data_IF_116777048326
#
_entry.id   IF_116777048326
#
_cell.length_a   1.000
_cell.length_b   1.000
_cell.length_c   1.000
_cell.angle_alpha   90.00
_cell.angle_beta   90.00
_cell.angle_gamma   90.00
#
_symmetry.space_group_name_H-M   'P 1'
#
loop_
_entity.id
_entity.type
_entity.pdbx_description
1 polymer ?
#
# COMPACT_ATOMS: atom_id res chain seq x y z
N UNK A 1 -55.60 10.43 57.11
CA UNK A 1 -56.37 9.59 56.76
C UNK A 1 -55.65 9.40 55.39
N UNK A 2 -55.45 8.03 54.72
CA UNK A 2 -55.63 7.44 53.82
C UNK A 2 -54.06 7.45 53.27
N UNK A 3 -53.83 5.91 53.35
CA UNK A 3 -52.55 5.58 52.92
C UNK A 3 -52.76 5.44 51.31
N UNK A 4 -52.06 5.79 50.96
CA UNK A 4 -50.88 4.89 48.98
C UNK A 4 -49.88 3.96 49.18
N UNK A 5 -49.82 2.69 49.22
CA UNK A 5 -48.99 2.32 49.12
C UNK A 5 -48.49 2.33 47.58
N UNK A 6 -47.21 2.35 47.21
CA UNK A 6 -46.52 1.81 46.11
C UNK A 6 -45.72 1.30 45.97
N UNK A 7 -45.73 -0.27 46.11
CA UNK A 7 -44.54 -1.17 46.01
C UNK A 7 -44.79 -1.52 44.18
N UNK A 8 -42.80 -1.22 44.43
CA UNK A 8 -42.17 -1.37 43.06
C UNK A 8 -41.07 -2.42 43.49
N UNK A 9 -41.56 -3.79 42.61
CA UNK A 9 -40.47 -4.88 42.96
C UNK A 9 -39.28 -4.89 41.84
N UNK A 10 -38.32 -5.82 42.17
CA UNK A 10 -36.70 -5.63 41.79
C UNK A 10 -36.65 -5.54 40.52
N UNK A 11 -35.42 -5.39 40.44
CA UNK A 11 -34.37 -5.50 38.92
C UNK A 11 -34.32 -6.93 38.61
N UNK A 12 -35.29 -7.52 37.22
CA UNK A 12 -34.94 -9.15 37.12
C UNK A 12 -34.93 -9.21 35.79
N UNK A 13 -35.68 -8.24 35.21
CA UNK A 13 -35.80 -8.18 33.85
C UNK A 13 -34.27 -7.40 32.85
N UNK A 14 -33.54 -6.94 33.57
CA UNK A 14 -31.82 -6.29 32.69
C UNK A 14 -31.15 -7.37 32.80
N UNK A 15 -31.38 -8.51 33.74
CA UNK A 15 -29.97 -9.08 33.92
C UNK A 15 -30.64 -10.77 32.88
N UNK A 16 -32.20 -11.02 32.73
CA UNK A 16 -32.29 -11.84 31.96
C UNK A 16 -31.96 -11.70 29.80
N UNK A 17 -31.82 -10.00 29.80
CA UNK A 17 -31.26 -9.72 28.23
C UNK A 17 -30.41 -9.60 28.17
N UNK A 18 -29.68 -9.25 29.13
CA UNK A 18 -28.15 -9.47 28.82
C UNK A 18 -27.07 -10.20 28.64
N UNK A 19 -27.64 -11.53 29.23
CA UNK A 19 -27.19 -13.26 28.84
C UNK A 19 -27.54 -13.78 28.31
N UNK A 20 -29.00 -13.63 28.10
CA UNK A 20 -29.29 -13.85 26.41
C UNK A 20 -28.78 -13.19 25.08
N UNK A 21 -28.62 -11.91 25.16
CA UNK A 21 -27.69 -11.39 24.46
C UNK A 21 -26.10 -11.60 23.99
N UNK A 22 -25.50 -11.78 25.34
CA UNK A 22 -24.03 -12.57 25.52
C UNK A 22 -24.19 -14.38 25.02
N UNK A 23 -25.23 -14.65 25.39
CA UNK A 23 -25.20 -16.12 24.46
C UNK A 23 -25.91 -16.32 23.15
N UNK A 24 -26.36 -15.17 22.63
CA UNK A 24 -26.77 -15.11 21.33
C UNK A 24 -25.55 -14.70 20.50
N UNK A 25 -24.60 -13.84 20.89
CA UNK A 25 -23.58 -13.36 20.07
C UNK A 25 -22.12 -14.31 20.20
N UNK A 26 -22.31 -15.30 21.26
CA UNK A 26 -21.23 -16.62 21.34
C UNK A 26 -21.81 -17.62 20.49
N UNK A 27 -23.03 -17.46 20.17
CA UNK A 27 -23.44 -18.47 19.49
C UNK A 27 -23.42 -18.15 18.26
N UNK A 28 -23.45 -17.01 17.79
CA UNK A 28 -23.45 -16.37 16.24
C UNK A 28 -21.61 -16.74 16.40
N UNK A 29 -21.47 -16.28 17.02
CA UNK A 29 -19.69 -15.87 16.81
C UNK A 29 -19.04 -17.51 16.98
N UNK A 30 -19.55 -19.00 17.62
CA UNK A 30 -19.20 -19.86 16.93
C UNK A 30 -19.74 -20.65 16.18
N UNK A 31 -20.68 -20.09 15.26
CA UNK A 31 -21.22 -20.89 14.22
C UNK A 31 -20.28 -19.86 12.89
N UNK A 32 -20.48 -18.66 13.22
CA UNK A 32 -19.49 -17.60 11.97
C UNK A 32 -17.86 -18.06 12.06
N UNK A 33 -17.15 -18.79 12.59
CA UNK A 33 -15.75 -19.39 12.76
C UNK A 33 -15.50 -19.49 11.70
N UNK A 34 -14.72 -18.84 10.72
CA UNK A 34 -14.50 -19.26 9.11
C UNK A 34 -13.53 -20.37 9.67
N UNK A 35 -14.13 -21.86 8.85
CA UNK A 35 -12.99 -23.23 8.16
C UNK A 35 -11.93 -22.62 8.15
N UNK A 36 -10.91 -22.97 8.32
CA UNK A 36 -9.66 -23.07 7.65
C UNK A 36 -9.68 -23.56 6.07
N UNK A 37 -10.71 -23.77 5.68
CA UNK A 37 -10.92 -24.12 3.77
C UNK A 37 -12.05 -22.27 3.58
N UNK A 38 -12.78 -21.33 4.17
CA UNK A 38 -13.17 -20.26 4.30
C UNK A 38 -12.29 -19.03 3.86
N UNK A 39 -10.73 -19.50 4.34
CA UNK A 39 -9.61 -18.45 3.55
C UNK A 39 -10.00 -17.81 2.34
N UNK A 40 -9.96 -16.77 2.09
CA UNK A 40 -10.46 -16.34 0.36
C UNK A 40 -9.29 -16.77 -0.40
N UNK A 41 -9.18 -17.48 -0.91
CA UNK A 41 -8.03 -17.87 -2.50
C UNK A 41 -8.26 -16.37 -2.57
N UNK A 42 -6.80 -15.81 -3.06
CA UNK A 42 -7.04 -15.02 -3.83
C UNK A 42 -7.03 -15.03 -5.05
N UNK A 43 -8.57 -15.55 -5.88
CA UNK A 43 -8.68 -16.26 -7.11
C UNK A 43 -8.48 -14.03 -8.15
N UNK A 44 -7.24 -14.33 -8.06
CA UNK A 44 -6.95 -13.42 -9.17
C UNK A 44 -7.64 -14.53 -10.56
N UNK A 45 -8.72 -13.77 -10.88
CA UNK A 45 -9.67 -13.71 -12.05
C UNK A 45 -8.74 -15.40 -13.04
N UNK A 46 -9.88 -16.31 -13.76
CA UNK A 46 -9.19 -17.18 -13.67
C UNK A 46 -9.30 -16.55 -15.48
N UNK A 47 -8.72 -16.49 -15.87
CA UNK A 47 -7.90 -16.05 -17.02
C UNK A 47 -7.62 -17.16 -17.47
N UNK A 48 -8.80 -17.78 -18.63
CA UNK A 48 -8.19 -19.29 -19.39
C UNK A 48 -7.00 -19.07 -19.43
N UNK A 49 -5.96 -19.96 -20.02
CA UNK A 49 -4.08 -20.01 -20.02
C UNK A 49 -4.30 -19.83 -21.72
N UNK A 50 -3.69 -18.77 -22.02
CA UNK A 50 -3.12 -18.45 -23.26
C UNK A 50 -1.89 -19.94 -23.80
N UNK A 51 -2.42 -20.18 -24.45
CA UNK A 51 -1.47 -21.82 -24.98
C UNK A 51 0.12 -20.85 -24.94
N UNK A 52 0.70 -21.40 -24.51
CA UNK A 52 2.29 -21.57 -24.26
C UNK A 52 3.19 -21.47 -22.79
N UNK A 53 2.88 -23.01 -22.58
CA UNK A 53 3.78 -23.20 -21.38
C UNK A 53 5.54 -23.47 -21.47
N UNK A 54 6.28 -22.98 -20.87
CA UNK A 54 7.08 -22.83 -21.03
C UNK A 54 7.31 -23.59 -19.69
N UNK A 55 8.43 -24.71 -19.83
CA UNK A 55 9.47 -24.90 -18.78
C UNK A 55 10.56 -24.33 -18.48
N UNK A 56 11.02 -23.47 -17.64
CA UNK A 56 12.34 -22.90 -17.08
C UNK A 56 13.31 -23.93 -17.15
N UNK A 57 14.62 -23.09 -16.86
CA UNK A 57 15.78 -23.68 -16.62
C UNK A 57 15.71 -24.46 -14.86
N UNK A 58 15.10 -23.95 -13.66
CA UNK A 58 15.07 -23.48 -12.58
C UNK A 58 14.02 -24.51 -11.75
N UNK A 59 13.29 -25.66 -12.39
CA UNK A 59 12.19 -25.98 -11.70
C UNK A 59 11.00 -25.78 -11.84
N UNK A 60 10.75 -24.39 -11.98
CA UNK A 60 9.53 -23.47 -12.32
C UNK A 60 8.71 -23.55 -13.41
N UNK A 61 7.68 -23.59 -13.01
CA UNK A 61 6.29 -23.71 -14.35
C UNK A 61 5.83 -21.73 -14.33
N UNK A 62 5.98 -21.85 -15.96
CA UNK A 62 6.05 -20.34 -16.17
C UNK A 62 4.24 -20.24 -16.63
N UNK A 63 3.37 -19.37 -16.21
CA UNK A 63 1.94 -19.14 -16.56
C UNK A 63 1.62 -17.97 -16.80
N UNK A 64 1.25 -17.34 -18.44
CA UNK A 64 1.08 -16.44 -18.41
C UNK A 64 -0.59 -16.13 -18.06
N UNK A 65 -0.83 -14.70 -17.68
CA UNK A 65 -1.94 -13.75 -18.00
C UNK A 65 -1.96 -12.71 -18.16
N UNK A 66 -3.19 -12.40 -18.80
CA UNK A 66 -3.63 -10.77 -19.26
C UNK A 66 -4.51 -10.38 -18.52
N UNK A 67 -4.38 -8.73 -18.45
CA UNK A 67 -4.84 -7.79 -17.39
C UNK A 67 -4.93 -7.41 -16.47
N UNK A 68 -3.72 -7.35 -16.13
CA UNK A 68 -2.46 -6.64 -17.04
C UNK A 68 -1.40 -8.06 -17.40
N UNK A 69 -0.93 -7.96 -18.35
CA UNK A 69 0.00 -8.53 -18.59
C UNK A 69 1.36 -9.59 -17.57
N UNK A 70 0.85 -11.04 -17.34
CA UNK A 70 2.01 -10.72 -16.27
C UNK A 70 2.06 -12.63 -16.37
N UNK A 71 3.43 -12.69 -15.74
CA UNK A 71 3.46 -14.52 -15.37
C UNK A 71 3.35 -14.82 -14.15
N UNK A 72 2.92 -15.45 -13.81
CA UNK A 72 3.13 -16.46 -12.11
C UNK A 72 3.69 -17.68 -12.72
N UNK A 73 4.70 -17.53 -11.40
CA UNK A 73 5.69 -18.58 -11.21
C UNK A 73 5.30 -19.96 -10.24
N UNK A 74 5.60 -21.00 -10.89
CA UNK A 74 4.74 -22.36 -9.83
C UNK A 74 5.99 -23.07 -9.68
N UNK A 75 6.10 -22.96 -8.48
CA UNK A 75 7.24 -24.05 -8.08
C UNK A 75 6.50 -25.78 -8.46
N UNK A 76 7.75 -26.85 -8.20
CA UNK A 76 7.61 -27.64 -8.64
C UNK A 76 5.90 -28.71 -7.37
N UNK A 77 6.08 -27.95 -7.11
CA UNK A 77 4.90 -28.99 -6.21
C UNK A 77 3.54 -28.20 -6.60
N UNK A 78 3.65 -27.54 -7.27
CA UNK A 78 2.54 -26.94 -7.70
C UNK A 78 1.98 -25.44 -6.81
N UNK A 79 2.18 -25.17 -6.49
CA UNK A 79 2.62 -23.71 -5.30
C UNK A 79 2.86 -22.29 -6.13
N UNK A 80 2.21 -21.86 -6.46
CA UNK A 80 2.63 -20.25 -6.69
C UNK A 80 3.60 -19.78 -5.00
N UNK A 81 4.56 -19.33 -6.09
CA UNK A 81 5.98 -18.46 -5.48
C UNK A 81 6.38 -17.16 -5.85
N UNK A 82 6.10 -16.76 -7.60
CA UNK A 82 5.59 -14.99 -7.40
C UNK A 82 4.89 -14.81 -8.50
N UNK A 83 4.75 -13.36 -8.37
CA UNK A 83 3.69 -12.75 -10.06
C UNK A 83 4.76 -11.77 -10.25
N UNK A 84 4.93 -12.01 -11.83
CA UNK A 84 5.66 -10.65 -12.53
C UNK A 84 5.50 -9.98 -13.38
N UNK A 85 4.80 -8.57 -13.24
CA UNK A 85 4.14 -7.88 -14.44
C UNK A 85 4.86 -7.52 -15.44
N UNK A 86 4.57 -7.55 -16.40
CA UNK A 86 5.47 -7.17 -17.91
C UNK A 86 5.14 -5.17 -17.87
N UNK A 87 6.64 -4.69 -17.78
CA UNK A 87 6.55 -3.32 -17.62
C UNK A 87 7.15 -3.09 -16.52
N UNK A 88 6.87 -3.61 -15.48
CA UNK A 88 7.07 -3.44 -13.89
C UNK A 88 8.15 -4.08 -13.08
N UNK A 89 8.98 -2.88 -12.46
CA UNK A 89 10.25 -3.99 -11.33
C UNK A 89 9.70 -4.34 -9.93
N UNK A 90 8.35 -3.92 -9.81
CA UNK A 90 7.93 -4.85 -8.16
C UNK A 90 7.35 -6.11 -8.71
N UNK A 91 8.16 -6.97 -8.29
CA UNK A 91 7.77 -8.52 -8.16
C UNK A 91 7.28 -8.76 -6.78
N UNK A 92 6.02 -9.63 -7.08
CA UNK A 92 5.52 -10.00 -5.54
C UNK A 92 5.70 -11.66 -5.65
N UNK A 93 6.45 -11.64 -4.26
CA UNK A 93 7.04 -13.00 -3.99
C UNK A 93 6.06 -13.36 -2.63
N UNK A 94 5.36 -14.41 -2.76
CA UNK A 94 4.94 -15.10 -1.68
C UNK A 94 5.98 -15.63 -1.23
N UNK A 95 6.14 -15.86 0.49
CA UNK A 95 7.07 -15.43 1.52
C UNK A 95 6.11 -15.75 3.03
N UNK A 96 6.96 -15.77 3.75
CA UNK A 96 6.47 -15.87 5.72
C UNK A 96 6.06 -14.95 5.31
N UNK A 97 4.32 -15.23 6.01
CA UNK A 97 3.40 -14.49 6.37
C UNK A 97 3.90 -13.43 7.70
N UNK A 98 3.26 -12.17 7.75
CA UNK A 98 3.67 -11.18 8.50
C UNK A 98 2.56 -10.00 8.47
N UNK A 99 2.64 -9.64 10.13
CA UNK A 99 1.20 -8.67 10.18
C UNK A 99 1.99 -7.10 9.98
N UNK A 100 0.90 -6.59 9.67
CA UNK A 100 1.24 -5.31 10.43
C UNK A 100 0.02 -3.97 10.96
N UNK A 101 0.39 -3.49 12.07
CA UNK A 101 -0.25 -2.75 12.73
C UNK A 101 0.09 -1.03 12.92
N UNK A 102 -1.00 -0.17 13.17
CA UNK A 102 -0.43 1.67 13.15
C UNK A 102 -1.84 1.62 14.70
N UNK A 103 -1.64 1.29 15.61
CA UNK A 103 -3.35 1.07 16.73
C UNK A 103 -3.07 2.46 16.67
N UNK A 104 -2.32 3.88 16.55
CA UNK A 104 -3.10 4.96 17.01
C UNK A 104 -4.22 5.46 16.37
N UNK A 105 -4.41 5.14 14.70
CA UNK A 105 -5.50 6.06 14.48
C UNK A 105 -6.75 4.41 13.55
N UNK A 106 -6.67 3.25 13.73
CA UNK A 106 -7.18 2.04 13.51
C UNK A 106 -7.05 0.85 14.26
N UNK A 107 -7.73 -0.15 14.39
CA UNK A 107 -7.58 -1.20 14.76
C UNK A 107 -7.40 -2.22 13.70
N UNK A 108 -7.59 -2.05 12.45
CA UNK A 108 -7.74 -2.48 11.19
C UNK A 108 -5.60 -3.10 10.91
N UNK A 109 -5.88 -4.24 10.76
CA UNK A 109 -4.34 -5.30 10.76
C UNK A 109 -4.54 -5.51 9.48
N UNK A 110 -3.24 -5.71 8.77
CA UNK A 110 -3.32 -6.48 7.68
C UNK A 110 -2.06 -7.23 7.73
N UNK A 111 -2.47 -8.87 7.21
CA UNK A 111 -2.11 -9.99 7.30
C UNK A 111 -1.81 -10.33 5.76
N UNK A 112 -0.55 -10.75 5.90
CA UNK A 112 0.05 -11.01 4.19
C UNK A 112 1.38 -11.43 4.07
N UNK A 113 1.73 -12.40 2.95
CA UNK A 113 2.35 -13.58 2.47
C UNK A 113 3.05 -12.98 2.07
N UNK A 114 2.94 -11.42 1.44
CA UNK A 114 3.51 -11.20 0.33
C UNK A 114 4.35 -10.36 0.13
N UNK A 115 5.62 -10.58 -0.17
CA UNK A 115 6.86 -10.18 0.15
C UNK A 115 6.61 -8.95 -1.72
N UNK A 116 7.38 -7.93 -1.43
CA UNK A 116 6.78 -6.80 -3.02
C UNK A 116 8.85 -6.57 -3.21
N UNK A 117 9.40 -7.40 -3.95
CA UNK A 117 10.59 -6.55 -4.07
C UNK A 117 10.70 -6.28 -5.46
N UNK A 118 11.93 -5.08 -5.89
CA UNK A 118 12.42 -4.38 -6.83
C UNK A 118 13.34 -5.15 -7.77
N UNK A 119 13.03 -5.79 -8.89
CA UNK A 119 13.66 -6.19 -9.68
C UNK A 119 14.41 -5.24 -10.40
N UNK A 120 15.60 -5.82 -10.65
CA UNK A 120 16.86 -4.40 -11.42
C UNK A 120 16.58 -4.17 -12.45
N UNK A 121 15.31 -4.57 -13.39
CA UNK A 121 14.74 -4.16 -14.75
C UNK A 121 13.47 -4.13 -14.40
N UNK A 122 12.72 -3.53 -16.01
CA UNK A 122 11.19 -4.28 -15.80
C UNK A 122 11.39 -5.82 -16.06
N UNK A 123 10.01 -6.04 -15.80
CA UNK A 123 9.78 -8.03 -16.40
C UNK A 123 9.36 -7.37 -17.28
N UNK A 124 9.64 -8.59 -18.42
CA UNK A 124 9.12 -8.72 -19.75
C UNK A 124 8.73 -10.27 -20.14
N UNK A 125 7.62 -10.94 -20.81
CA UNK A 125 7.84 -12.57 -21.34
C UNK A 125 9.37 -12.97 -21.62
N UNK A 126 9.36 -14.17 -21.42
CA UNK A 126 10.96 -14.31 -21.75
C UNK A 126 12.07 -13.86 -20.71
N UNK A 127 11.53 -13.07 -19.92
CA UNK A 127 13.05 -13.10 -18.89
C UNK A 127 13.40 -13.81 -18.12
N UNK A 128 12.39 -15.11 -18.09
CA UNK A 128 12.79 -16.33 -17.45
C UNK A 128 13.67 -16.98 -17.41
N UNK A 129 13.86 -16.99 -18.88
CA UNK A 129 15.40 -17.49 -19.63
C UNK A 129 16.70 -16.94 -19.50
N UNK A 130 16.59 -15.41 -18.91
CA UNK A 130 17.66 -15.05 -18.80
C UNK A 130 18.43 -14.83 -17.49
N UNK A 131 20.04 -14.64 -17.31
CA UNK A 131 20.42 -15.20 -16.33
C UNK A 131 20.57 -13.97 -15.21
N UNK A 132 20.12 -12.77 -15.31
CA UNK A 132 19.78 -11.89 -14.28
C UNK A 132 18.71 -12.03 -13.97
N UNK A 133 17.52 -12.84 -14.27
CA UNK A 133 16.34 -12.55 -13.41
C UNK A 133 16.59 -14.05 -12.62
N UNK A 134 17.28 -15.33 -13.42
CA UNK A 134 17.40 -16.45 -12.71
C UNK A 134 17.91 -16.39 -11.50
N UNK A 135 19.09 -15.42 -11.69
CA UNK A 135 20.25 -15.35 -10.39
C UNK A 135 19.36 -14.14 -9.26
N UNK A 136 18.78 -13.01 -9.65
CA UNK A 136 18.17 -11.96 -8.77
C UNK A 136 16.83 -13.09 -8.44
N UNK A 137 16.07 -13.58 -9.05
CA UNK A 137 15.00 -14.27 -8.65
C UNK A 137 14.99 -15.00 -7.36
N UNK A 138 16.47 -16.37 -7.46
CA UNK A 138 16.62 -17.17 -6.44
C UNK A 138 17.46 -16.54 -5.23
N UNK A 139 17.97 -14.64 -5.51
CA UNK A 139 18.49 -14.16 -3.87
C UNK A 139 17.27 -13.58 -3.47
N UNK A 140 16.44 -12.85 -4.44
CA UNK A 140 15.41 -12.24 -3.74
C UNK A 140 13.93 -13.13 -2.92
N UNK A 141 13.83 -14.69 -3.09
CA UNK A 141 13.29 -15.49 -2.07
C UNK A 141 13.94 -15.98 -0.91
N UNK A 142 15.13 -15.22 -1.16
CA UNK A 142 15.96 -15.75 -0.16
C UNK A 142 16.19 -14.28 1.36
N UNK A 143 15.88 -13.12 0.53
CA UNK A 143 16.07 -12.01 0.78
C UNK A 143 15.14 -11.60 2.29
N UNK A 144 15.66 -11.25 3.68
CA UNK A 144 14.67 -10.99 4.76
C UNK A 144 14.96 -9.72 4.74
N UNK A 145 15.74 -8.46 4.20
CA UNK A 145 15.41 -7.47 4.60
C UNK A 145 14.10 -6.91 4.23
N UNK A 146 13.53 -5.81 5.01
CA UNK A 146 12.41 -4.92 4.41
C UNK A 146 12.47 -4.49 3.01
N UNK A 147 10.98 -4.96 2.86
CA UNK A 147 10.36 -4.69 1.11
C UNK A 147 9.64 -3.80 1.26
N UNK A 148 9.05 -3.41 0.34
CA UNK A 148 8.23 -1.84 0.19
C UNK A 148 7.48 -2.09 1.20
N UNK A 149 6.42 -2.95 1.91
CA UNK A 149 5.47 -3.13 2.77
C UNK A 149 6.06 -2.83 3.97
N UNK A 150 7.32 -3.62 4.47
CA UNK A 150 8.01 -3.20 5.84
C UNK A 150 8.26 -1.97 5.93
N UNK A 151 8.91 -1.35 4.79
CA UNK A 151 9.66 0.22 4.88
C UNK A 151 8.46 0.98 4.95
N UNK A 152 7.23 0.66 4.36
CA UNK A 152 6.06 1.52 3.98
C UNK A 152 5.71 2.12 5.64
N UNK A 153 5.88 0.77 6.82
CA UNK A 153 5.60 0.73 8.09
C UNK A 153 6.31 1.91 9.05
N UNK A 154 8.01 2.17 8.20
CA UNK A 154 9.08 2.64 8.95
C UNK A 154 8.82 3.79 8.96
N UNK A 155 7.66 4.98 8.58
CA UNK A 155 7.83 5.75 8.66
C UNK A 155 6.20 6.85 9.14
N UNK A 156 5.18 5.77 9.43
CA UNK A 156 4.41 5.88 10.58
C UNK A 156 4.65 6.66 11.74
N UNK A 157 3.62 7.44 12.33
CA UNK A 157 3.72 7.82 13.63
C UNK A 157 4.34 6.77 14.72
N UNK A 158 5.29 7.34 15.79
CA UNK A 158 5.68 6.91 16.28
C UNK A 158 6.75 5.49 15.93
N UNK A 159 7.27 5.39 14.48
CA UNK A 159 7.82 4.65 13.94
C UNK A 159 9.52 4.82 14.64
N UNK A 160 9.88 3.18 15.11
CA UNK A 160 11.35 3.78 15.97
C UNK A 160 12.53 4.12 14.86
N UNK A 161 12.99 5.31 15.42
CA UNK A 161 14.20 6.17 14.58
C UNK A 161 15.68 5.34 14.37
N UNK A 162 15.80 5.02 13.20
CA UNK A 162 16.84 4.43 12.60
C UNK A 162 18.00 5.56 12.20
N UNK A 163 18.98 5.17 12.03
CA UNK A 163 20.61 5.67 12.55
C UNK A 163 21.57 4.90 11.23
N UNK A 164 21.93 5.46 10.09
CA UNK A 164 22.92 5.12 9.76
C UNK A 164 24.38 4.90 10.27
N UNK A 165 25.76 4.31 9.77
CA UNK A 165 26.81 4.65 10.94
C UNK A 165 27.41 5.51 11.11
N UNK A 166 27.03 6.65 10.17
CA UNK A 166 27.41 8.24 10.66
C UNK A 166 26.98 9.35 11.45
N UNK A 167 25.61 8.24 12.40
CA UNK A 167 24.55 8.94 13.01
C UNK A 167 23.01 9.62 12.20
N UNK A 168 23.04 9.52 10.72
CA UNK A 168 22.20 10.28 10.19
C UNK A 168 20.95 9.05 10.31
N UNK A 169 20.17 9.81 10.58
CA UNK A 169 18.58 9.55 10.52
C UNK A 169 17.87 8.75 9.32
N UNK A 170 17.74 8.26 8.99
CA UNK A 170 17.50 7.72 7.37
C UNK A 170 15.67 7.14 7.80
N UNK A 171 15.13 6.60 8.71
CA UNK A 171 13.73 6.11 9.05
C UNK A 171 13.32 6.61 10.79
N UNK A 172 12.20 6.52 10.65
CA UNK A 172 11.70 6.78 11.81
C UNK A 172 10.19 7.85 11.77
N UNK A 173 9.58 8.41 12.39
CA UNK A 173 8.48 8.76 12.09
C UNK A 173 8.20 10.25 11.53
N UNK A 174 7.70 10.50 10.40
CA UNK A 174 7.53 11.57 9.56
C UNK A 174 6.36 12.22 9.64
N UNK A 175 6.50 13.59 9.77
CA UNK A 175 5.78 14.88 9.43
C UNK A 175 5.34 14.64 8.51
N UNK A 176 4.12 15.46 7.78
CA UNK A 176 3.44 15.82 6.31
C UNK A 176 4.50 16.91 5.66
N UNK A 177 4.34 17.94 6.79
CA UNK A 177 4.89 19.38 6.13
C UNK A 177 4.97 20.17 7.81
N UNK A 178 5.48 21.20 7.36
CA UNK A 178 5.37 22.90 8.31
C UNK A 178 3.98 23.01 8.13
N UNK A 179 3.37 23.67 9.51
CA UNK A 179 2.09 24.12 9.61
C UNK A 179 1.63 24.77 8.42
N UNK A 180 0.38 25.01 7.87
CA UNK A 180 0.12 26.09 6.83
C UNK A 180 -0.37 26.77 7.39
N UNK A 181 0.02 28.14 7.07
CA UNK A 181 -0.35 29.65 7.84
C UNK A 181 -2.12 29.80 7.22
N UNK A 182 -2.35 29.36 6.40
CA UNK A 182 -3.49 29.52 5.41
C UNK A 182 -4.61 28.33 6.40
N UNK A 183 -4.19 27.42 6.80
CA UNK A 183 -4.97 26.28 7.49
C UNK A 183 -4.64 25.95 9.07
N UNK A 184 -5.12 26.44 10.21
CA UNK A 184 -4.80 26.01 10.66
C UNK A 184 -4.56 24.55 11.77
N UNK A 185 -5.13 23.98 11.32
CA UNK A 185 -5.38 21.98 11.05
C UNK A 185 -4.63 21.24 9.71
N UNK A 186 -3.76 22.42 8.42
CA UNK A 186 -3.37 22.02 7.80
C UNK A 186 -1.86 22.15 7.82
N UNK A 187 -1.26 21.19 6.85
CA UNK A 187 0.66 21.02 6.74
C UNK A 187 0.26 21.20 5.43
N UNK A 188 2.10 22.12 4.96
CA UNK A 188 1.91 22.24 3.79
C UNK A 188 2.50 21.10 2.97
N UNK A 189 1.64 20.87 1.93
CA UNK A 189 3.12 19.89 0.53
C UNK A 189 4.12 20.58 0.32
N UNK A 190 5.22 19.40 0.01
CA UNK A 190 5.50 19.93 -0.97
C UNK A 190 7.12 19.35 -0.26
N UNK A 191 7.09 18.51 0.90
CA UNK A 191 8.17 17.50 1.40
C UNK A 191 8.18 16.39 0.61
N UNK A 192 9.12 16.00 0.22
CA UNK A 192 9.79 15.03 -0.68
C UNK A 192 11.09 14.23 0.03
N UNK A 193 12.01 13.11 -0.22
CA UNK A 193 12.68 12.22 0.67
C UNK A 193 13.63 12.85 1.03
N UNK A 194 14.48 13.70 0.39
CA UNK A 194 16.08 14.51 0.43
C UNK A 194 15.55 15.57 1.94
N UNK A 195 14.45 16.41 1.51
CA UNK A 195 13.27 16.82 3.04
C UNK A 195 13.66 16.30 4.27
N UNK A 196 13.01 15.28 4.16
CA UNK A 196 13.10 14.02 5.24
C UNK A 196 14.47 14.05 5.74
N UNK A 197 15.59 13.51 5.39
CA UNK A 197 16.90 13.21 5.20
C UNK A 197 17.33 14.24 5.58
N UNK A 198 17.28 15.76 5.47
CA UNK A 198 18.05 17.40 5.47
C UNK A 198 19.37 17.07 4.73
N UNK A 199 19.32 16.43 3.13
CA UNK A 199 20.51 16.05 2.63
C UNK A 199 20.27 16.61 0.73
N UNK A 200 21.24 17.35 0.30
CA UNK A 200 20.88 17.97 -0.77
C UNK A 200 20.84 16.67 -1.87
N UNK A 201 19.98 16.60 -3.08
CA UNK A 201 20.08 15.43 -3.73
C UNK A 201 20.25 15.84 -5.58
N UNK A 202 20.76 15.52 -6.20
CA UNK A 202 20.99 15.79 -7.15
C UNK A 202 20.32 14.19 -8.36
N UNK A 203 19.66 14.59 -8.99
CA UNK A 203 19.09 13.58 -10.33
C UNK A 203 19.53 13.30 -11.25
N UNK A 204 19.47 11.77 -11.74
CA UNK A 204 19.84 12.06 -13.04
C UNK A 204 19.74 12.48 -14.44
N UNK A 205 18.06 13.09 -14.15
CA UNK A 205 17.68 13.87 -15.40
C UNK A 205 18.84 15.48 -15.21
N UNK A 206 19.64 15.47 -14.36
CA UNK A 206 20.89 17.17 -14.07
C UNK A 206 20.06 17.95 -13.07
N UNK A 207 18.61 17.76 -12.72
CA UNK A 207 17.72 18.67 -11.70
C UNK A 207 18.55 18.35 -10.25
N UNK A 208 18.81 19.64 -9.74
CA UNK A 208 19.14 19.62 -8.20
C UNK A 208 18.06 20.50 -7.23
N UNK A 209 18.35 19.22 -5.85
CA UNK A 209 17.03 19.58 -5.15
C UNK A 209 18.05 20.07 -3.68
N UNK A 210 17.73 20.80 -3.05
CA UNK A 210 18.11 21.23 -1.36
C UNK A 210 17.32 21.37 -1.02
N UNK A 211 17.60 20.48 0.31
CA UNK A 211 16.52 20.23 1.12
C UNK A 211 15.66 21.81 1.76
N UNK A 212 15.01 22.12 2.79
CA UNK A 212 14.50 22.94 2.93
C UNK A 212 14.22 22.82 4.86
N UNK A 213 15.03 23.13 5.53
CA UNK A 213 15.35 22.79 6.87
C UNK A 213 13.81 23.11 7.80
N UNK A 214 12.89 23.52 7.54
CA UNK A 214 11.42 23.30 7.91
C UNK A 214 10.90 22.17 7.89
N UNK A 215 11.33 21.69 6.60
CA UNK A 215 10.79 20.05 6.28
C UNK A 215 11.73 18.89 6.96
N UNK A 216 12.58 19.16 7.37
CA UNK A 216 13.10 18.03 8.12
C UNK A 216 12.25 17.08 8.91
N UNK A 217 12.47 15.59 8.42
CA UNK A 217 11.56 14.82 8.90
C UNK A 217 10.00 15.12 8.30
N UNK A 218 10.06 15.43 7.04
CA UNK A 218 8.93 15.28 6.64
C UNK A 218 8.82 14.93 4.75
N UNK A 219 7.45 13.77 4.80
CA UNK A 219 7.49 13.58 3.47
C UNK A 219 5.66 13.93 2.92
N UNK A 220 5.29 14.37 2.13
CA UNK A 220 4.40 14.60 1.62
C UNK A 220 3.83 13.11 1.24
N UNK A 221 2.49 13.53 0.33
CA UNK A 221 1.99 12.16 -0.08
C UNK A 221 2.89 11.34 -1.32
N UNK A 222 3.81 12.13 -1.98
CA UNK A 222 4.57 11.80 -3.08
C UNK A 222 5.55 11.54 -2.66
N UNK A 223 6.14 12.30 -2.05
CA UNK A 223 7.60 12.31 -1.52
C UNK A 223 7.85 11.10 -0.39
N UNK A 224 6.59 10.60 0.17
CA UNK A 224 6.09 9.21 0.95
C UNK A 224 6.78 8.00 0.09
N UNK A 225 6.15 8.17 -1.26
CA UNK A 225 6.28 7.03 -2.37
C UNK A 225 8.01 7.15 -2.75
N UNK A 226 8.47 8.26 -3.38
CA UNK A 226 9.43 8.24 -3.51
C UNK A 226 10.86 7.89 -2.49
N UNK A 227 10.32 8.19 -1.11
CA UNK A 227 11.23 7.30 -0.27
C UNK A 227 11.05 6.22 -0.63
N UNK A 228 10.25 5.37 -0.22
CA UNK A 228 9.74 3.97 -0.53
C UNK A 228 10.69 3.72 -1.12
N UNK A 229 10.16 3.71 -2.65
CA UNK A 229 10.60 3.54 -3.63
C UNK A 229 11.64 3.50 -4.06
N UNK A 230 11.94 4.80 -3.84
CA UNK A 230 13.40 5.71 -4.35
C UNK A 230 14.41 5.24 -3.68
N UNK A 231 14.53 6.04 -2.54
CA UNK A 231 15.57 6.42 -2.04
C UNK A 231 15.63 5.10 -0.95
N UNK A 232 14.78 4.32 0.12
CA UNK A 232 15.19 3.15 0.79
C UNK A 232 15.45 1.81 -0.50
N UNK A 233 14.76 1.60 -1.61
CA UNK A 233 14.72 0.42 -2.41
C UNK A 233 15.41 0.76 -3.63
N UNK A 234 16.00 1.76 -4.03
CA UNK A 234 16.84 2.41 -5.08
C UNK A 234 16.02 2.41 -6.65
N UNK A 235 15.07 2.79 -6.68
CA UNK A 235 14.02 2.96 -7.80
C UNK A 235 14.28 4.24 -8.46
N UNK A 236 14.87 4.45 -9.92
CA UNK A 236 15.49 5.63 -10.29
C UNK A 236 13.98 6.86 -10.03
N UNK A 237 14.85 7.87 -9.71
CA UNK A 237 13.97 9.31 -9.28
C UNK A 237 14.50 10.33 -10.42
N UNK A 238 13.72 10.81 -10.99
CA UNK A 238 13.60 12.51 -11.65
C UNK A 238 13.45 13.39 -10.82
N UNK A 239 13.66 14.41 -11.11
CA UNK A 239 13.24 15.60 -10.42
C UNK A 239 12.17 16.40 -11.51
N UNK A 240 12.03 15.88 -12.55
CA UNK A 240 11.23 16.51 -13.68
C UNK A 240 9.53 15.71 -13.31
N UNK A 241 8.61 16.57 -13.41
CA UNK A 241 7.56 16.12 -13.81
C UNK A 241 7.07 15.64 -15.79
N UNK A 242 7.55 15.83 -16.50
CA UNK A 242 7.62 15.19 -18.01
C UNK A 242 8.10 13.84 -17.94
N UNK A 243 7.65 13.26 -19.47
CA UNK A 243 8.09 12.28 -18.88
C UNK A 243 9.40 11.55 -19.38
N UNK A 244 9.64 10.68 -18.98
CA UNK A 244 11.64 10.16 -18.69
C UNK A 244 11.35 9.67 -17.92
N UNK A 245 12.97 8.53 -17.72
CA UNK A 245 13.06 7.71 -16.78
C UNK A 245 13.11 8.13 -15.36
N UNK A 246 12.31 6.56 -14.48
CA UNK A 246 12.46 6.91 -12.70
C UNK A 246 11.18 7.77 -12.56
N UNK A 247 10.94 7.38 -11.25
CA UNK A 247 9.39 8.34 -10.48
C UNK A 247 9.66 9.77 -10.80
N UNK A 248 8.63 10.48 -11.17
CA UNK A 248 8.68 12.01 -11.12
C UNK A 248 8.75 12.37 -9.90
N UNK A 249 8.34 13.25 -9.54
CA UNK A 249 7.96 14.39 -8.15
C UNK A 249 6.62 14.03 -7.65
N UNK A 250 5.66 14.65 -8.47
CA UNK A 250 3.75 14.86 -8.64
C UNK A 250 3.42 13.85 -8.41
N UNK A 251 2.18 13.51 -7.85
CA UNK A 251 1.10 12.73 -8.02
C UNK A 251 0.68 12.47 -9.27
N UNK A 252 0.18 13.07 -9.64
CA UNK A 252 -0.72 13.67 -10.95
C UNK A 252 0.37 12.86 -11.95
N UNK A 253 2.14 13.36 -12.22
CA UNK A 253 3.03 13.02 -12.64
C UNK A 253 3.13 11.27 -13.06
N UNK A 254 2.80 11.06 -12.12
CA UNK A 254 3.35 9.29 -11.59
C UNK A 254 2.58 8.91 -12.26
N UNK A 255 1.37 9.29 -12.23
CA UNK A 255 0.13 8.56 -13.21
C UNK A 255 -0.02 8.44 -14.57
N UNK A 256 0.24 9.62 -14.86
CA UNK A 256 0.23 9.93 -15.99
C UNK A 256 1.60 9.21 -16.75
N UNK A 257 2.55 9.71 -16.64
CA UNK A 257 3.89 9.87 -17.01
C UNK A 257 5.04 8.54 -16.31
N UNK A 258 4.67 8.01 -15.33
CA UNK A 258 5.40 7.35 -14.58
C UNK A 258 5.76 6.40 -14.99
N UNK A 259 6.86 5.49 -15.08
CA UNK A 259 7.19 3.90 -14.70
C UNK A 259 6.64 3.37 -14.37
N UNK A 260 6.89 1.73 -15.50
CA UNK A 260 5.92 0.79 -15.44
C UNK A 260 4.01 0.61 -15.77
N UNK A 261 3.37 0.01 -15.52
CA UNK A 261 2.34 -0.15 -16.27
C UNK A 261 1.10 0.41 -15.36
N UNK A 262 0.05 0.79 -16.15
CA UNK A 262 -1.08 1.35 -15.62
C UNK A 262 -2.05 0.31 -15.89
N UNK A 263 -2.69 -0.20 -14.66
CA UNK A 263 -3.15 -1.26 -14.33
C UNK A 263 -5.01 -0.56 -14.77
N UNK A 264 -5.39 0.64 -14.61
CA UNK A 264 -6.75 0.94 -14.66
C UNK A 264 -6.48 2.28 -15.47
N UNK A 265 -7.46 2.97 -16.69
CA UNK A 265 -7.15 4.10 -16.98
C UNK A 265 -7.64 5.78 -16.01
N UNK A 266 -7.40 6.57 -15.82
CA UNK A 266 -7.86 7.67 -15.43
C UNK A 266 -8.54 8.26 -16.23
N UNK A 267 -10.06 7.92 -16.05
CA UNK A 267 -10.97 8.38 -17.00
C UNK A 267 -11.43 9.77 -16.10
N UNK A 268 -11.25 10.28 -14.84
CA UNK A 268 -11.58 11.87 -14.19
C UNK A 268 -13.06 11.21 -13.20
N UNK A 269 -13.46 9.60 -13.47
CA UNK A 269 -14.44 9.00 -12.88
C UNK A 269 -13.30 7.80 -11.85
N UNK A 270 -14.70 7.80 -10.58
CA UNK A 270 -14.48 6.32 -10.19
C UNK A 270 -13.76 5.29 -10.55
N UNK A 271 -12.06 4.66 -10.56
CA UNK A 271 -11.63 3.73 -10.84
C UNK A 271 -11.90 2.35 -10.96
N UNK A 272 -12.32 1.17 -11.34
CA UNK A 272 -12.62 -0.44 -11.56
C UNK A 272 -11.57 -0.73 -11.67
N UNK A 273 -12.22 -2.37 -11.71
CA UNK A 273 -11.02 -3.32 -11.62
C UNK A 273 -10.09 -3.53 -10.19
N UNK A 274 -10.71 -3.39 -9.26
CA UNK A 274 -9.43 -3.62 -7.82
C UNK A 274 -9.25 -4.71 -7.83
N UNK A 275 -9.43 -6.12 -8.56
CA UNK A 275 -9.06 -7.52 -8.89
C UNK A 275 -7.61 -7.32 -9.44
N UNK A 276 -7.24 -5.84 -10.07
CA UNK A 276 -6.32 -6.02 -10.56
C UNK A 276 -4.67 -5.56 -9.68
N UNK A 277 -4.94 -5.29 -8.98
CA UNK A 277 -4.33 -4.21 -7.88
C UNK A 277 -3.72 -5.67 -6.73
N UNK A 278 -2.10 -5.36 -6.70
CA UNK A 278 -1.54 -6.38 -5.65
C UNK A 278 -0.70 -5.19 -4.64
N UNK A 279 -0.47 -5.97 -3.72
CA UNK A 279 0.03 -5.37 -2.69
C UNK A 279 1.46 -4.55 -2.99
N UNK A 280 1.59 -3.21 -2.85
CA UNK A 280 2.87 -2.25 -3.48
C UNK A 280 2.65 -1.48 -4.17
N UNK A 281 1.33 -2.26 -5.39
CA UNK A 281 1.05 -0.61 -6.46
C UNK A 281 0.66 0.52 -5.64
N UNK A 282 1.12 1.72 -6.49
CA UNK A 282 0.63 2.96 -6.31
C UNK A 282 -0.49 3.57 -6.94
N UNK A 283 -1.19 4.16 -5.82
CA UNK A 283 -2.71 4.25 -5.98
C UNK A 283 -2.92 5.71 -6.08
N UNK A 284 -3.75 6.42 -6.84
CA UNK A 284 -4.01 8.26 -7.12
C UNK A 284 -5.41 8.43 -7.05
N UNK A 285 -5.78 9.14 -6.35
CA UNK A 285 -6.64 10.37 -6.44
C UNK A 285 -6.73 11.44 -6.30
N UNK A 286 -8.24 12.38 -6.16
CA UNK A 286 -8.59 13.32 -5.91
C UNK A 286 -9.03 13.64 -4.77
N UNK A 287 -7.79 14.26 -4.12
CA UNK A 287 -8.30 14.30 -2.15
C UNK A 287 -8.97 16.03 -2.06
N UNK A 288 -8.72 16.79 -3.55
CA UNK A 288 -9.88 18.25 -2.80
C UNK A 288 -10.75 17.94 -2.40
N UNK A 289 -11.29 19.01 -1.53
CA UNK A 289 -12.30 19.50 -0.69
C UNK A 289 -13.69 19.17 -2.11
N UNK A 290 -13.50 20.00 -2.73
CA UNK A 290 -14.63 20.07 -4.25
C UNK A 290 -13.60 19.21 -5.34
N UNK A 291 -14.24 17.99 -5.85
CA UNK A 291 -13.19 17.38 -6.54
C UNK A 291 -13.18 17.95 -7.93
N UNK A 292 -12.09 18.25 -8.48
CA UNK A 292 -12.00 18.78 -9.87
C UNK A 292 -11.29 17.87 -10.98
N UNK A 293 -11.13 16.20 -10.35
CA UNK A 293 -11.33 15.29 -11.59
C UNK A 293 -9.86 15.04 -11.79
N UNK A 294 -8.86 16.30 -11.27
CA UNK A 294 -7.19 15.94 -10.65
C UNK A 294 -6.72 15.36 -10.08
N UNK A 295 -6.12 14.58 -10.35
CA UNK A 295 -4.86 13.25 -9.12
C UNK A 295 -3.90 14.71 -8.56
N UNK A 296 -3.96 14.75 -7.30
CA UNK A 296 -3.49 15.15 -6.08
C UNK A 296 -3.00 14.80 -5.05
N UNK A 297 -3.49 13.18 -5.17
CA UNK A 297 -2.74 12.22 -3.64
C UNK A 297 -2.59 11.60 -4.16
N UNK A 298 -1.86 10.43 -3.44
CA UNK A 298 -1.01 8.78 -3.52
C UNK A 298 -0.91 7.97 -2.52
N UNK A 299 -0.88 7.50 -2.63
CA UNK A 299 -0.42 5.86 -1.71
C UNK A 299 -0.37 4.61 -2.16
N UNK A 300 0.27 4.17 -1.32
CA UNK A 300 0.64 2.21 -1.70
C UNK A 300 -0.44 1.29 -1.59
N UNK A 301 -0.89 0.55 -2.23
CA UNK A 301 -1.94 -0.29 -2.04
C UNK A 301 -1.46 -1.57 -1.25
N UNK A 302 -2.48 -1.40 0.19
CA UNK A 302 -1.47 -2.94 1.27
C UNK A 302 -1.79 -4.28 1.03
N UNK A 303 -3.18 -4.26 0.34
CA UNK A 303 -3.66 -5.35 0.26
C UNK A 303 -5.45 -5.28 1.20
N UNK A 304 -5.72 -6.35 1.38
CA UNK A 304 -7.01 -6.75 1.90
C UNK A 304 -7.06 -6.34 3.70
N UNK A 305 -7.14 -5.90 4.69
CA UNK A 305 -7.65 -6.25 5.94
C UNK A 305 -8.31 -7.29 6.64
N UNK A 306 -8.11 -7.63 7.57
CA UNK A 306 -8.72 -8.39 8.75
C UNK A 306 -10.51 -8.23 8.85
N UNK A 307 -10.84 -6.82 8.38
CA UNK A 307 -11.86 -6.22 8.04
C UNK A 307 -12.60 -6.87 6.35
N UNK A 308 -11.63 -7.23 5.76
CA UNK A 308 -11.65 -7.55 4.77
C UNK A 308 -12.23 -6.32 3.38
N UNK A 309 -11.49 -5.16 3.75
CA UNK A 309 -11.64 -4.02 3.02
C UNK A 309 -9.88 -3.87 2.22
N UNK A 310 -10.18 -3.31 0.87
CA UNK A 310 -9.16 -3.31 0.33
C UNK A 310 -8.31 -1.86 1.07
N UNK A 311 -7.45 -1.97 1.86
CA UNK A 311 -6.56 -1.02 2.48
C UNK A 311 -5.29 -0.18 1.69
N UNK A 312 -5.41 1.18 1.79
CA UNK A 312 -3.90 1.57 1.38
C UNK A 312 -3.37 2.32 2.38
N UNK A 313 -1.64 2.54 1.93
CA UNK A 313 -1.39 3.57 3.38
C UNK A 313 -0.93 4.80 2.90
N UNK A 314 -0.85 6.33 3.32
CA UNK A 314 -0.65 7.33 2.33
C UNK A 314 -0.38 8.24 3.60
N UNK A 315 0.89 9.39 3.00
CA UNK A 315 1.22 10.14 3.88
C UNK A 315 0.06 11.62 3.84
N UNK A 316 -0.37 11.73 4.70
CA UNK A 316 -1.82 12.80 4.76
C UNK A 316 -1.53 13.69 5.77
N UNK A 317 -1.83 15.05 5.93
CA UNK A 317 -2.06 16.39 6.15
C UNK A 317 -2.77 16.23 7.92
N UNK A 318 -3.76 15.79 7.57
CA UNK A 318 -4.77 15.72 8.87
C UNK A 318 -4.13 14.44 9.65
N UNK A 319 -3.30 13.65 9.49
CA UNK A 319 -2.79 12.71 10.69
C UNK A 319 -1.31 13.37 10.55
N UNK A 320 -0.55 14.36 9.89
CA UNK A 320 0.25 14.73 10.13
C UNK A 320 1.46 13.97 9.21
N UNK A 321 1.25 13.22 8.81
CA UNK A 321 2.55 12.03 8.21
C UNK A 321 1.94 10.89 7.35
N UNK A 322 2.38 9.82 7.06
CA UNK A 322 2.32 8.57 7.02
C UNK A 322 1.35 7.73 7.87
N UNK A 323 0.57 7.08 7.06
CA UNK A 323 -0.97 6.42 8.05
C UNK A 323 -1.51 5.84 7.01
N UNK A 324 -2.35 4.36 7.65
CA UNK A 324 -3.24 3.46 7.40
C UNK A 324 -4.69 3.73 7.94
N UNK A 325 -4.13 5.05 8.89
CA UNK A 325 -5.41 4.76 9.90
C UNK A 325 -6.52 5.42 9.56
N UNK A 326 -8.05 5.25 10.23
CA UNK A 326 -9.21 6.05 10.28
C UNK A 326 -9.17 7.28 10.02
N UNK A 327 -8.47 7.75 11.12
CA UNK A 327 -8.46 9.27 11.12
C UNK A 327 -8.61 9.99 10.15
N UNK A 328 -9.55 11.11 9.72
CA UNK A 328 -9.93 11.84 8.48
C UNK A 328 -11.04 11.04 7.62
N UNK A 329 -10.67 10.30 7.43
CA UNK A 329 -11.87 8.58 6.69
C UNK A 329 -10.58 7.98 6.83
N UNK A 330 -11.17 6.21 6.49
CA UNK A 330 -10.86 5.29 6.47
C UNK A 330 -9.95 4.83 4.92
N UNK A 331 -8.79 4.76 5.03
CA UNK A 331 -7.99 4.40 3.75
C UNK A 331 -8.36 3.31 2.84
N UNK A 332 -9.78 3.08 2.54
CA UNK A 332 -10.31 1.98 1.94
C UNK A 332 -10.05 2.39 0.45
N UNK A 333 -10.63 1.35 -0.66
CA UNK A 333 -10.49 1.44 -2.04
C UNK A 333 -12.04 0.98 -2.28
N UNK A 334 -12.52 -0.14 -1.42
CA UNK A 334 -14.15 -0.53 -1.88
C UNK A 334 -14.95 -0.19 -1.16
N UNK A 335 -15.96 -0.18 -0.98
CA UNK A 335 -17.15 0.47 -0.87
C UNK A 335 -17.81 1.79 -1.17
N UNK A 336 -18.11 2.37 -0.55
CA UNK A 336 -18.90 3.85 -0.75
C UNK A 336 -17.89 5.00 -0.01
N UNK A 337 -17.72 5.95 -0.08
CA UNK A 337 -16.93 7.55 0.95
C UNK A 337 -15.92 7.75 0.50
N UNK A 338 -15.57 8.99 1.24
CA UNK A 338 -14.10 9.63 0.93
C UNK A 338 -13.15 9.06 -0.28
N UNK A 339 -12.63 8.11 0.18
CA UNK A 339 -11.38 7.10 -0.28
C UNK A 339 -11.79 7.00 -1.73
N UNK A 340 -13.31 5.38 -1.75
CA UNK A 340 -13.40 4.75 -2.79
C UNK A 340 -14.17 5.86 -3.71
N UNK A 341 -14.77 6.89 -3.28
CA UNK A 341 -15.16 8.24 -4.54
C UNK A 341 -14.21 8.95 -5.17
N UNK A 342 -13.21 9.32 -4.29
CA UNK A 342 -11.61 9.52 -5.40
C UNK A 342 -10.70 8.76 -5.89
N UNK A 343 -11.02 7.66 -5.95
CA UNK A 343 -9.43 6.68 -6.44
C UNK A 343 -10.08 6.73 -7.92
N UNK A 344 -8.86 7.53 -8.72
CA UNK A 344 -8.93 7.50 -9.86
C UNK A 344 -8.00 6.30 -10.93
N UNK A 345 -6.70 6.06 -10.05
CA UNK A 345 -6.17 4.82 -11.31
C UNK A 345 -5.16 4.39 -10.02
N UNK A 346 -4.28 3.83 -10.93
CA UNK A 346 -3.28 3.12 -9.83
C UNK A 346 -2.02 2.34 -11.06
N UNK A 347 -1.12 2.19 -10.71
CA UNK A 347 0.30 1.89 -11.68
C UNK A 347 1.46 0.65 -11.01
N UNK A 348 1.67 -0.29 -11.44
CA UNK A 348 3.00 -0.98 -10.96
C UNK A 348 3.96 -0.72 -11.24
N UNK A 349 5.12 -0.16 -10.51
CA UNK A 349 5.94 0.61 -11.44
C UNK A 349 7.24 -0.59 -11.28
#
# INVERSE_FOLDING_TARGET
MSYRRYLRRPAVSSVIGLVLLITASMLTYLVARPSPADEPELTLGLAKPAEGQAAGASGYHYQRSSEPDRTEIIDSSGEPVAIMTDGARTAHIYGPSRTFEEPRFTDAKLETDMWVRLAPQPWRAGAEQEQWFIDWFAAARRDRSPDVLAISFEYVDGAPVKRDNQGQQYSGDASFGPPDPADPDGRQERSDFYDYLGLPWSFLDGKAAIPEPQRKLALDCSGYLRMVYGHRLGYPLRGTNTPGEGLPRRAYAMAEVGPGVQLMPNSGQRARGIDKLLPGDLVFFNAQPVPNRQIDHSGIYLGIDDGGHHRFISSRSQTDGPTMGDLSGAPLLDGVGYWPDRWLTARRI
#
